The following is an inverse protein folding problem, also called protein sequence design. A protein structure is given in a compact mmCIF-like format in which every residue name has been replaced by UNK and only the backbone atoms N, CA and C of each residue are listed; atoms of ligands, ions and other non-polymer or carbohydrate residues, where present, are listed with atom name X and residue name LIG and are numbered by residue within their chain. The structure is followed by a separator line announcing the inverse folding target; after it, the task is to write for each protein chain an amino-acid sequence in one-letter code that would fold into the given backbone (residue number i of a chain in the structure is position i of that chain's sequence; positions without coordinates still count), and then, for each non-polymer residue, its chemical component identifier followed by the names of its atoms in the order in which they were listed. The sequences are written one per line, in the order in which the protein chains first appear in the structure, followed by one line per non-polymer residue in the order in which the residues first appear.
data_IF_092844877276
#
_entry.id   IF_092844877276
#
_cell.length_a   1.000
_cell.length_b   1.000
_cell.length_c   1.000
_cell.angle_alpha   90.00
_cell.angle_beta   90.00
_cell.angle_gamma   90.00
#
_symmetry.space_group_name_H-M   'P 1'
#
loop_
_entity.id
_entity.type
_entity.pdbx_description
1 polymer ?
#
# COMPACT_ATOMS: atom_id res chain seq x y z
N UNK A 1 13.61 -12.19 -35.15
CA UNK A 1 12.18 -11.47 -34.62
C UNK A 1 11.96 -12.33 -33.17
N UNK A 2 12.08 -13.41 -33.00
CA UNK A 2 11.75 -13.89 -31.49
C UNK A 2 12.69 -14.02 -30.85
N UNK A 3 14.07 -13.44 -30.59
CA UNK A 3 14.93 -12.78 -29.69
C UNK A 3 14.49 -11.59 -29.10
N UNK A 4 14.10 -11.06 -29.98
CA UNK A 4 13.42 -9.24 -29.59
C UNK A 4 12.49 -9.30 -28.89
N UNK A 5 11.30 -10.20 -29.29
CA UNK A 5 9.85 -10.88 -28.24
C UNK A 5 10.28 -11.33 -27.09
N UNK A 6 11.59 -12.00 -26.78
CA UNK A 6 11.79 -12.33 -25.34
C UNK A 6 12.18 -11.30 -24.62
N UNK A 7 12.73 -10.96 -25.22
CA UNK A 7 13.88 -9.67 -24.51
C UNK A 7 12.63 -8.78 -23.69
N UNK A 8 11.36 -8.17 -24.88
CA UNK A 8 10.49 -7.46 -24.55
C UNK A 8 9.80 -8.09 -23.56
N UNK A 9 9.55 -9.32 -23.27
CA UNK A 9 8.48 -10.32 -22.47
C UNK A 9 9.25 -10.08 -21.12
N UNK A 10 10.68 -10.18 -20.84
CA UNK A 10 10.95 -10.56 -19.71
C UNK A 10 11.75 -8.93 -19.41
N UNK A 11 11.67 -7.71 -20.05
CA UNK A 11 11.19 -6.71 -19.72
C UNK A 11 10.15 -6.33 -18.89
N UNK A 12 8.63 -6.58 -19.63
CA UNK A 12 7.75 -6.38 -18.81
C UNK A 12 7.76 -7.24 -17.73
N UNK A 13 7.81 -8.31 -17.62
CA UNK A 13 8.11 -9.18 -16.08
C UNK A 13 8.62 -8.68 -15.29
N UNK A 14 9.99 -8.36 -16.10
CA UNK A 14 10.80 -7.83 -14.66
C UNK A 14 10.52 -6.21 -13.73
N UNK A 15 9.90 -5.42 -14.47
CA UNK A 15 8.82 -4.47 -14.23
C UNK A 15 7.96 -4.63 -13.56
N UNK A 16 6.77 -5.42 -14.22
CA UNK A 16 5.92 -6.12 -13.27
C UNK A 16 6.27 -6.68 -11.86
N UNK A 17 7.50 -7.47 -11.49
CA UNK A 17 7.58 -7.54 -10.16
C UNK A 17 8.22 -6.61 -9.35
N UNK A 18 8.98 -5.81 -9.98
CA UNK A 18 9.44 -4.45 -9.16
C UNK A 18 8.19 -3.58 -8.85
N UNK A 19 6.92 -3.72 -9.58
CA UNK A 19 5.78 -2.91 -9.08
C UNK A 19 5.31 -3.84 -8.32
N UNK A 20 5.03 -4.95 -8.14
CA UNK A 20 4.32 -6.19 -6.90
C UNK A 20 5.08 -6.25 -5.79
N UNK A 21 6.43 -6.20 -5.72
CA UNK A 21 7.17 -6.12 -4.47
C UNK A 21 7.05 -4.26 -3.86
N UNK A 22 7.39 -3.33 -4.86
CA UNK A 22 6.33 -2.23 -4.18
C UNK A 22 5.38 -1.96 -3.71
N UNK A 23 4.25 -2.70 -3.84
CA UNK A 23 2.84 -2.79 -3.63
C UNK A 23 3.20 -3.44 -2.11
N UNK A 24 3.76 -4.78 -2.09
CA UNK A 24 4.23 -5.54 -1.15
C UNK A 24 4.22 -4.35 0.01
N UNK A 25 5.62 -4.07 -0.27
CA UNK A 25 6.26 -3.04 0.91
C UNK A 25 5.32 -2.08 1.53
N UNK A 26 4.20 -1.27 0.29
CA UNK A 26 3.10 -0.46 0.58
C UNK A 26 1.86 -1.07 1.66
N UNK A 27 1.82 -2.32 1.20
CA UNK A 27 0.71 -2.79 2.16
C UNK A 27 1.68 -3.28 4.14
N UNK A 28 2.40 -3.62 3.41
CA UNK A 28 3.37 -3.74 4.85
C UNK A 28 3.76 -3.00 5.87
N UNK A 29 3.62 -1.76 4.93
CA UNK A 29 3.36 0.06 5.44
C UNK A 29 2.03 0.42 6.63
N UNK A 30 1.20 0.01 5.50
CA UNK A 30 -0.55 0.20 5.95
C UNK A 30 -0.48 -0.66 7.59
N UNK A 31 -0.20 -1.70 7.36
CA UNK A 31 -0.12 -2.90 8.63
C UNK A 31 0.44 -2.21 9.78
N UNK A 32 0.79 -1.42 9.67
CA UNK A 32 1.75 -0.91 10.65
C UNK A 32 1.30 0.64 11.08
N UNK A 33 0.26 1.17 10.59
CA UNK A 33 -0.15 2.45 11.04
C UNK A 33 -0.44 2.56 12.74
N UNK A 34 0.11 3.25 13.31
CA UNK A 34 -0.53 3.38 14.85
C UNK A 34 -1.83 4.19 14.93
N UNK A 35 -2.16 3.40 16.23
CA UNK A 35 -3.81 4.13 16.96
C UNK A 35 -3.55 4.91 17.85
N UNK A 36 -2.97 6.09 17.68
CA UNK A 36 -2.41 6.99 18.52
C UNK A 36 -3.65 8.21 19.10
N UNK A 37 -4.06 7.52 20.37
CA UNK A 37 -5.16 9.03 21.23
C UNK A 37 -4.42 10.34 20.86
N UNK A 38 -3.54 10.49 21.54
CA UNK A 38 -2.73 11.27 21.76
C UNK A 38 -2.05 12.38 20.49
N UNK A 39 -2.07 11.80 19.20
CA UNK A 39 -1.19 12.14 18.22
C UNK A 39 -0.39 12.76 17.96
N UNK A 40 0.78 12.04 18.71
CA UNK A 40 1.57 11.95 18.75
C UNK A 40 2.79 13.05 19.67
N UNK A 41 1.54 13.59 20.61
CA UNK A 41 2.33 14.84 21.67
C UNK A 41 2.57 14.40 22.73
N UNK A 42 3.94 14.17 22.82
CA UNK A 42 4.21 14.05 24.45
C UNK A 42 3.97 14.68 25.69
N UNK A 43 2.94 15.83 25.50
CA UNK A 43 2.61 16.57 27.01
C UNK A 43 1.10 16.14 26.54
N UNK A 44 0.18 15.60 25.76
CA UNK A 44 -1.04 15.70 25.78
C UNK A 44 -1.31 14.61 27.13
N UNK A 45 -2.42 14.93 27.34
CA UNK A 45 -2.96 13.75 28.13
C UNK A 45 -4.70 13.38 28.08
N UNK A 46 -4.97 12.37 28.61
CA UNK A 46 -6.49 11.42 28.09
C UNK A 46 -6.71 12.05 28.83
N UNK A 47 -7.90 12.51 28.70
CA UNK A 47 -9.51 13.35 29.18
C UNK A 47 -9.66 11.76 30.52
N UNK A 48 -9.85 12.62 31.42
CA UNK A 48 -10.37 11.95 32.87
C UNK A 48 -12.22 11.24 32.57
N UNK A 49 -12.36 12.41 32.35
CA UNK A 49 -13.69 12.23 31.36
C UNK A 49 -14.21 10.83 30.70
N UNK A 50 -14.76 10.09 30.79
CA UNK A 50 -14.56 8.50 29.88
C UNK A 50 -15.07 9.23 28.34
N UNK A 51 -16.81 10.12 28.48
CA UNK A 51 -17.01 10.07 27.10
C UNK A 51 -15.69 11.07 26.04
N UNK A 52 -15.53 11.92 27.29
CA UNK A 52 -13.67 12.64 26.18
C UNK A 52 -13.19 11.29 25.65
N UNK A 53 -12.33 10.83 26.43
CA UNK A 53 -11.47 9.77 26.46
C UNK A 53 -11.73 8.92 25.51
N UNK A 54 -13.10 8.55 25.01
CA UNK A 54 -13.57 7.21 23.89
C UNK A 54 -13.63 8.05 22.43
N UNK A 55 -14.03 9.63 22.74
CA UNK A 55 -13.96 10.86 21.42
C UNK A 55 -12.52 10.51 21.32
N UNK A 56 -11.46 10.71 21.65
CA UNK A 56 -9.80 10.89 21.01
C UNK A 56 -9.78 9.36 20.81
N UNK A 57 -10.13 8.29 21.11
CA UNK A 57 -9.86 6.86 20.60
C UNK A 57 -10.42 6.53 19.54
N UNK A 58 -11.86 7.43 19.38
CA UNK A 58 -12.32 7.17 18.02
C UNK A 58 -11.47 7.94 17.00
N UNK A 59 -11.20 9.24 17.41
CA UNK A 59 -10.76 10.11 16.22
C UNK A 59 -9.19 9.50 16.00
N UNK A 60 -8.76 8.93 16.85
CA UNK A 60 -7.01 8.06 16.36
C UNK A 60 -7.73 7.19 15.64
N UNK A 61 -8.90 6.15 15.71
CA UNK A 61 -9.04 5.41 14.93
C UNK A 61 -9.48 5.76 13.10
N UNK A 62 -10.12 7.50 13.62
CA UNK A 62 -10.33 7.85 11.76
C UNK A 62 -8.79 7.81 11.50
N UNK A 63 -8.29 8.66 11.74
CA UNK A 63 -6.77 9.33 11.61
C UNK A 63 -5.84 7.89 10.94
N UNK A 64 -5.90 7.00 12.05
CA UNK A 64 -5.35 5.54 11.84
C UNK A 64 -6.15 5.09 10.45
N UNK A 65 -7.22 4.96 9.96
CA UNK A 65 -8.11 4.15 9.06
C UNK A 65 -7.71 5.22 7.93
N UNK A 66 -7.57 6.28 7.65
CA UNK A 66 -7.63 7.44 6.77
C UNK A 66 -5.99 6.61 5.85
N UNK A 67 -4.98 7.14 6.98
CA UNK A 67 -3.83 6.60 6.40
C UNK A 67 -3.30 5.10 5.74
N UNK A 68 -4.50 4.01 6.99
CA UNK A 68 -4.25 2.95 6.49
C UNK A 68 -4.49 3.18 4.86
N UNK A 69 -6.05 3.53 4.50
CA UNK A 69 -6.72 3.19 3.29
C UNK A 69 -5.94 4.46 2.21
N UNK A 70 -4.99 5.48 2.53
CA UNK A 70 -4.30 5.83 1.58
C UNK A 70 -3.00 4.88 1.11
N UNK A 71 -2.74 4.52 2.08
CA UNK A 71 -1.32 3.68 2.07
C UNK A 71 -1.74 2.18 0.93
N UNK A 72 -3.12 1.54 1.48
CA UNK A 72 -3.78 0.24 0.43
C UNK A 72 -4.05 0.85 -0.83
N UNK A 73 -4.40 2.11 -1.03
CA UNK A 73 -4.64 2.60 -2.09
C UNK A 73 -3.42 2.86 -3.14
N UNK A 74 -2.29 3.53 -2.92
CA UNK A 74 -1.03 2.97 -3.49
C UNK A 74 -0.41 1.71 -3.25
N UNK A 75 -0.79 1.17 -2.68
CA UNK A 75 -0.52 -0.88 -2.86
C UNK A 75 -1.43 -1.08 -3.84
N UNK A 76 -2.90 -1.32 -3.60
CA UNK A 76 -3.47 -1.34 -5.22
C UNK A 76 -3.20 -1.03 -6.30
N UNK A 77 -2.87 0.15 -6.74
CA UNK A 77 -2.42 0.71 -8.03
C UNK A 77 -1.60 0.12 -8.93
N UNK A 78 -0.69 0.23 -7.55
CA UNK A 78 0.83 -0.76 -8.02
C UNK A 78 0.83 -2.36 -8.02
N UNK A 79 -0.36 -3.12 -7.48
CA UNK A 79 -0.78 -4.16 -7.80
C UNK A 79 -1.18 -4.18 -8.99
N UNK A 80 -2.47 -3.52 -9.45
CA UNK A 80 -2.91 -3.44 -10.77
C UNK A 80 -1.96 -3.16 -11.94
N UNK A 81 -1.10 -2.00 -11.72
CA UNK A 81 0.01 -2.33 -12.99
C UNK A 81 1.04 -3.42 -13.10
N UNK A 82 1.33 -4.27 -11.86
CA UNK A 82 1.86 -5.72 -11.53
C UNK A 82 1.09 -6.32 -12.50
N UNK A 83 0.14 -6.59 -12.12
CA UNK A 83 -0.67 -7.41 -13.02
C UNK A 83 -0.87 -7.11 -14.55
N UNK A 84 -1.20 -5.96 -14.74
CA UNK A 84 -1.05 -5.66 -16.27
C UNK A 84 -0.26 -5.85 -16.77
N UNK A 85 1.32 -5.83 -16.43
CA UNK A 85 2.67 -5.73 -17.14
C UNK A 85 3.08 -7.38 -17.50
N UNK A 86 2.49 -8.08 -16.18
CA UNK A 86 2.73 -9.68 -16.13
C UNK A 86 1.60 -10.28 -17.42
N UNK A 87 0.72 -9.92 -17.05
CA UNK A 87 0.00 -10.20 -18.02
C UNK A 87 0.11 -9.56 -19.79
N UNK A 88 0.48 -8.40 -19.62
CA UNK A 88 1.58 -8.16 -21.21
C UNK A 88 2.78 -9.19 -21.39
N UNK A 89 3.23 -9.51 -20.70
CA UNK A 89 4.45 -10.31 -20.82
C UNK A 89 4.06 -11.36 -21.14
N UNK A 90 3.19 -12.00 -20.59
CA UNK A 90 3.12 -13.42 -20.94
C UNK A 90 2.32 -13.65 -22.27
N UNK A 91 1.59 -12.79 -22.68
CA UNK A 91 0.80 -12.49 -23.84
C UNK A 91 1.83 -12.31 -24.63
N UNK A 92 2.93 -11.32 -24.63
CA UNK A 92 3.82 -11.16 -25.70
C UNK A 92 4.99 -12.59 -25.95
N UNK A 93 5.30 -13.03 -25.33
CA UNK A 93 6.08 -14.35 -24.81
C UNK A 93 5.13 -15.44 -25.85
N UNK A 94 4.01 -15.32 -26.51
CA UNK A 94 3.34 -15.71 -26.99
C UNK A 94 3.97 -16.07 -28.49
N UNK A 95 4.49 -14.78 -29.02
CA UNK A 95 4.62 -14.57 -30.36
C UNK A 95 5.87 -14.05 -30.84
#
# INVERSE_FOLDING_TARGET
MTCTTKVAAFGLAMSGLGFGLAAAWYWGKSTRVPVDPLNGDPNAIMPVVPELAQQAWRAAQFRANQEVGRLNTVAAILTAVAVLLSTASSVVALF
#
